data_IF_664996615750
#
_entry.id   IF_664996615750
#
_cell.length_a   1.000
_cell.length_b   1.000
_cell.length_c   1.000
_cell.angle_alpha   90.00
_cell.angle_beta   90.00
_cell.angle_gamma   90.00
#
_symmetry.space_group_name_H-M   'P 1'
#
loop_
_entity.id
_entity.type
_entity.pdbx_description
1 polymer ?
#
# COMPACT_ATOMS: atom_id res chain seq x y z
N UNK A 1 -19.72 -9.59 -5.48
CA UNK A 1 -18.77 -9.00 -4.41
C UNK A 1 -19.02 -7.38 -4.15
N UNK A 2 -19.71 -6.99 -2.91
CA UNK A 2 -19.61 -5.24 -3.01
C UNK A 2 -18.55 -4.78 -2.88
N UNK A 3 -17.51 -4.17 -3.90
CA UNK A 3 -16.44 -3.46 -4.17
C UNK A 3 -17.04 -1.77 -3.11
N UNK A 4 -15.93 -2.39 -1.89
CA UNK A 4 -16.36 -1.26 -0.95
C UNK A 4 -15.71 0.32 -1.86
N UNK A 5 -16.25 0.94 -2.49
CA UNK A 5 -16.09 2.18 -2.86
C UNK A 5 -15.21 2.79 -1.97
N UNK A 6 -13.35 2.83 -1.98
CA UNK A 6 -13.04 3.57 -1.44
C UNK A 6 -13.73 5.48 -1.82
N UNK A 7 -13.61 6.03 -1.09
CA UNK A 7 -14.41 7.30 -1.05
C UNK A 7 -13.19 8.44 -2.05
N UNK A 8 -11.73 7.99 -1.62
CA UNK A 8 -9.98 8.35 -2.32
C UNK A 8 -9.53 7.27 -3.55
N UNK A 9 -9.72 7.52 -4.61
CA UNK A 9 -8.38 7.08 -5.64
C UNK A 9 -7.56 6.77 -4.92
N UNK A 10 -6.59 5.69 -4.52
CA UNK A 10 -5.43 5.61 -4.61
C UNK A 10 -4.35 5.18 -5.47
N UNK A 11 -3.15 5.50 -6.28
CA UNK A 11 -2.72 4.47 -7.23
C UNK A 11 -1.40 4.57 -6.43
N UNK A 12 -1.07 2.60 -6.61
CA UNK A 12 0.21 2.03 -6.27
C UNK A 12 0.94 1.72 -7.69
N UNK A 13 2.13 1.95 -7.54
CA UNK A 13 3.26 1.79 -8.63
C UNK A 13 4.34 0.52 -7.50
N UNK A 14 4.80 -0.11 -8.04
CA UNK A 14 5.56 -0.70 -7.37
C UNK A 14 6.84 -1.00 -8.68
N UNK A 15 7.89 -0.81 -8.48
CA UNK A 15 9.55 -1.29 -8.87
C UNK A 15 10.22 -1.59 -7.98
N UNK A 16 11.02 -2.50 -8.97
CA UNK A 16 10.59 -3.06 -10.36
C UNK A 16 9.78 -4.03 -10.31
N UNK A 17 9.04 -3.88 -11.53
CA UNK A 17 7.65 -4.79 -11.65
C UNK A 17 8.25 -6.39 -11.78
N UNK A 18 9.40 -6.89 -11.77
CA UNK A 18 9.92 -8.62 -11.09
C UNK A 18 10.44 -8.22 -9.81
N UNK A 19 9.82 -8.59 -8.28
CA UNK A 19 10.52 -8.73 -7.52
C UNK A 19 10.74 -9.76 -7.25
N UNK A 20 12.47 -9.55 -7.38
CA UNK A 20 13.24 -10.62 -7.23
C UNK A 20 13.27 -10.67 -5.65
N UNK A 21 13.43 -11.98 -4.98
CA UNK A 21 12.92 -12.25 -3.56
C UNK A 21 14.77 -11.51 -3.57
N UNK A 22 14.70 -10.45 -2.07
CA UNK A 22 16.12 -10.35 -1.27
C UNK A 22 16.13 -8.66 -1.96
N UNK A 23 15.34 -8.06 -2.94
CA UNK A 23 15.42 -6.71 -3.48
C UNK A 23 14.60 -5.97 -2.64
N UNK A 24 15.09 -4.55 -2.50
CA UNK A 24 14.17 -3.40 -1.86
C UNK A 24 12.93 -3.14 -2.80
N UNK A 25 11.89 -3.24 -2.68
CA UNK A 25 10.73 -3.02 -3.64
C UNK A 25 10.65 -1.33 -3.29
N UNK A 26 10.32 -0.94 -4.29
CA UNK A 26 9.52 0.98 -4.15
C UNK A 26 7.97 1.00 -4.71
N UNK A 27 7.68 0.77 -3.36
CA UNK A 27 6.07 1.57 -3.71
C UNK A 27 6.11 2.92 -3.52
N UNK A 28 5.07 3.26 -5.00
CA UNK A 28 4.84 4.88 -4.86
C UNK A 28 3.36 5.23 -4.60
N UNK A 29 2.93 5.36 -3.91
CA UNK A 29 1.48 5.88 -3.53
C UNK A 29 1.28 7.17 -3.63
N UNK A 30 0.20 7.43 -5.01
CA UNK A 30 -0.08 8.78 -5.16
C UNK A 30 -1.93 8.36 -4.98
N UNK A 31 -2.36 10.32 -4.75
CA UNK A 31 -3.85 9.84 -4.64
C UNK A 31 -3.82 10.89 -4.19
N UNK A 32 -5.45 11.50 -3.77
CA UNK A 32 -6.13 12.49 -3.16
C UNK A 32 -6.30 11.84 -1.80
N UNK A 33 -5.86 12.67 -0.83
CA UNK A 33 -6.81 12.49 0.93
C UNK A 33 -7.42 13.56 1.37
N UNK A 34 -8.42 13.43 1.24
CA UNK A 34 -9.78 14.97 1.45
C UNK A 34 -9.99 14.65 3.34
N UNK A 35 -9.37 13.82 3.55
CA UNK A 35 -9.22 13.96 5.74
C UNK A 35 -8.18 13.78 6.11
N UNK A 36 -7.76 14.34 7.08
CA UNK A 36 -6.77 14.31 8.22
C UNK A 36 -6.71 13.47 8.96
N UNK A 37 -5.65 12.84 9.35
CA UNK A 37 -5.25 11.97 10.24
C UNK A 37 -5.43 10.39 9.94
N UNK A 38 -4.52 10.28 9.12
CA UNK A 38 -4.35 8.83 7.76
C UNK A 38 -3.20 8.05 8.17
N UNK A 39 -3.61 6.70 8.94
CA UNK A 39 -2.68 5.74 8.76
C UNK A 39 -2.70 4.55 7.56
N UNK A 40 -1.28 4.81 7.52
CA UNK A 40 -1.14 3.87 6.18
C UNK A 40 -0.76 2.38 6.24
N UNK A 41 -1.76 1.31 6.30
CA UNK A 41 -1.47 0.14 6.18
C UNK A 41 -1.31 -0.68 5.20
N UNK A 42 -0.15 -1.04 5.37
CA UNK A 42 0.32 -2.20 3.58
C UNK A 42 1.07 -3.47 3.96
N UNK A 43 0.04 -4.47 3.65
CA UNK A 43 0.54 -5.70 3.89
C UNK A 43 0.55 -6.68 2.71
N UNK A 44 0.83 -7.67 2.18
CA UNK A 44 0.92 -8.89 1.63
C UNK A 44 0.20 -10.17 2.18
N UNK A 45 -0.36 -10.78 1.07
CA UNK A 45 -1.10 -11.78 0.63
C UNK A 45 -0.52 -12.89 0.18
N UNK A 46 -0.60 -14.20 0.13
CA UNK A 46 -0.73 -14.98 -0.50
C UNK A 46 -1.49 -15.76 -1.27
N UNK A 47 -1.25 -16.37 -2.45
CA UNK A 47 -2.66 -16.82 -2.77
C UNK A 47 -3.86 -17.31 -2.19
N UNK A 48 -3.62 -17.79 -0.98
CA UNK A 48 -4.90 -18.26 0.32
C UNK A 48 -5.50 -17.04 1.13
N UNK A 49 -4.97 -16.16 0.81
CA UNK A 49 -5.22 -14.28 1.63
C UNK A 49 -4.56 -14.69 3.06
N UNK A 50 -3.73 -15.47 3.62
CA UNK A 50 -2.96 -15.31 4.40
C UNK A 50 -2.02 -14.24 4.07
N UNK A 51 -1.63 -13.36 5.34
CA UNK A 51 -0.75 -12.31 5.22
C UNK A 51 0.75 -12.48 5.72
N UNK A 52 1.50 -12.56 4.65
CA UNK A 52 2.88 -12.75 4.12
C UNK A 52 3.58 -11.16 4.88
N UNK A 53 4.40 -11.81 6.05
CA UNK A 53 5.37 -11.14 6.25
C UNK A 53 5.08 -10.15 7.18
N UNK A 54 5.68 -8.89 7.71
CA UNK A 54 4.86 -7.85 8.44
C UNK A 54 3.94 -6.63 7.81
N UNK A 55 3.00 -6.09 8.64
CA UNK A 55 1.91 -5.62 8.13
C UNK A 55 2.92 -3.92 8.68
N UNK A 56 3.42 -3.52 7.69
CA UNK A 56 3.87 -1.77 7.36
C UNK A 56 2.58 -0.98 7.82
N UNK A 57 2.45 -0.36 9.20
CA UNK A 57 1.60 0.22 9.63
C UNK A 57 2.23 1.93 9.65
N UNK A 58 2.45 2.79 9.03
CA UNK A 58 3.09 3.99 9.53
C UNK A 58 1.77 5.38 9.31
N UNK A 59 1.93 6.55 9.81
CA UNK A 59 1.15 7.56 9.52
C UNK A 59 1.26 8.60 8.50
N UNK A 60 0.54 8.63 7.37
CA UNK A 60 1.27 9.03 6.15
C UNK A 60 0.94 10.60 6.13
N UNK A 61 0.51 10.88 7.33
CA UNK A 61 0.62 12.26 7.78
C UNK A 61 1.60 12.81 8.40
N UNK A 62 2.69 12.24 8.80
CA UNK A 62 4.08 12.08 9.59
C UNK A 62 5.10 11.89 8.08
N UNK A 63 4.92 11.27 6.91
CA UNK A 63 5.73 11.87 5.90
C UNK A 63 6.60 12.73 5.59
N UNK A 64 7.51 12.85 5.03
CA UNK A 64 8.13 14.21 4.40
C UNK A 64 7.30 14.66 3.19
N UNK A 65 7.09 15.77 3.27
CA UNK A 65 6.18 16.37 2.30
C UNK A 65 5.09 16.47 2.22
N UNK A 66 3.91 15.87 2.98
CA UNK A 66 3.26 15.16 2.96
C UNK A 66 2.01 16.62 4.13
N UNK A 67 0.81 17.22 3.31
CA UNK A 67 0.12 18.35 4.69
C UNK A 67 -1.13 17.41 4.60
N UNK A 68 -1.43 16.67 5.57
CA UNK A 68 -2.55 16.49 5.51
C UNK A 68 -3.59 16.97 6.61
N UNK A 69 -5.11 17.93 5.76
CA UNK A 69 -5.40 17.16 4.82
C UNK A 69 -5.09 17.17 3.18
N UNK A 70 -4.17 16.24 2.56
CA UNK A 70 -4.17 16.74 0.79
C UNK A 70 -5.22 16.63 -0.33
N UNK A 71 -4.73 17.92 -0.72
CA UNK A 71 -5.97 17.24 -1.86
C UNK A 71 -5.23 16.48 -3.05
N UNK A 72 -3.90 16.15 -2.90
CA UNK A 72 -3.22 15.76 -3.89
C UNK A 72 -1.76 14.91 -3.16
N UNK A 73 -1.34 13.86 -3.41
CA UNK A 73 -0.15 13.09 -2.59
C UNK A 73 0.06 12.06 -2.99
N UNK A 74 1.97 12.50 -3.09
CA UNK A 74 2.74 11.18 -3.43
C UNK A 74 3.76 11.16 -2.45
N UNK A 75 4.06 9.69 -2.08
CA UNK A 75 4.89 9.31 -1.78
C UNK A 75 5.32 7.70 -2.22
N UNK A 76 6.79 8.23 -1.68
CA UNK A 76 7.79 6.53 -2.16
C UNK A 76 8.58 6.01 -1.27
N UNK A 77 7.65 4.67 -0.81
CA UNK A 77 8.47 3.71 0.42
C UNK A 77 9.11 2.88 -0.39
N UNK A 78 10.42 3.10 0.20
CA UNK A 78 11.73 2.21 -0.32
C UNK A 78 11.86 1.09 0.34
N UNK A 79 11.77 1.01 1.46
CA UNK A 79 11.97 -0.55 2.52
C UNK A 79 10.71 -1.43 2.75
N UNK A 80 10.20 -1.89 1.86
CA UNK A 80 9.43 -2.72 2.07
C UNK A 80 9.66 -3.73 1.90
N UNK A 81 10.59 -4.86 2.80
CA UNK A 81 11.86 -6.09 2.52
C UNK A 81 10.59 -6.76 2.39
N UNK A 82 9.98 -7.72 1.51
CA UNK A 82 9.65 -8.83 1.72
C UNK A 82 10.44 -10.47 1.26
N UNK A 83 10.20 -10.59 2.57
CA UNK A 83 11.35 -12.02 2.59
C UNK A 83 10.09 -13.20 2.30
N UNK A 84 10.39 -14.16 1.81
CA UNK A 84 9.75 -15.52 1.21
C UNK A 84 8.67 -15.37 0.53
N UNK A 85 8.53 -14.26 -0.53
CA UNK A 85 7.47 -13.57 -1.33
C UNK A 85 7.00 -15.09 -2.28
N UNK A 86 6.17 -15.97 -2.29
CA UNK A 86 5.82 -16.97 -3.56
C UNK A 86 5.82 -16.30 -4.44
N UNK A 87 5.79 -17.44 -5.68
CA UNK A 87 5.49 -16.76 -6.94
C UNK A 87 4.57 -15.78 -7.71
N UNK A 88 3.59 -16.10 -6.61
CA UNK A 88 1.97 -15.20 -6.88
C UNK A 88 2.01 -14.51 -5.76
N UNK A 89 1.85 -12.98 -5.14
CA UNK A 89 1.00 -13.04 -4.19
C UNK A 89 0.30 -11.14 -4.17
N UNK A 90 -0.31 -11.00 -3.79
CA UNK A 90 -1.00 -9.63 -3.42
C UNK A 90 -0.80 -9.18 -2.08
N UNK A 91 -0.74 -7.57 -3.23
CA UNK A 91 -0.78 -6.38 -2.35
C UNK A 91 -1.48 -5.52 -1.79
N UNK A 92 -1.70 -5.39 -0.39
CA UNK A 92 -3.15 -4.43 -0.60
C UNK A 92 -2.04 -3.17 0.43
N UNK A 93 -2.91 -1.82 -0.27
CA UNK A 93 -2.30 -0.66 0.78
C UNK A 93 -4.01 -0.24 1.05
N UNK A 94 -4.00 -0.05 1.74
CA UNK A 94 -5.25 1.05 3.19
C UNK A 94 -4.74 2.10 3.55
N UNK A 95 -5.21 3.34 3.64
CA UNK A 95 -5.60 4.36 4.03
C UNK A 95 -6.44 4.64 5.46
N UNK A 96 -6.39 4.41 6.17
CA UNK A 96 -7.39 4.32 7.50
C UNK A 96 -7.39 6.06 8.47
N UNK A 97 -8.55 6.84 8.56
CA UNK A 97 -8.84 7.82 9.48
C UNK A 97 -8.50 7.64 10.43
N UNK A 98 -8.18 8.36 11.60
CA UNK A 98 -8.06 8.36 12.63
C UNK A 98 -9.31 7.27 13.56
N UNK A 99 -10.68 7.40 12.99
CA UNK A 99 -11.38 6.92 13.38
C UNK A 99 -11.38 5.09 13.02
N UNK A 100 -10.31 4.95 12.10
CA UNK A 100 -10.20 3.30 11.66
C UNK A 100 -10.77 3.22 10.10
N UNK A 101 -11.81 4.22 9.89
CA UNK A 101 -12.67 4.15 8.12
C UNK A 101 -11.58 4.49 7.46
N UNK A 102 -11.78 3.09 6.67
CA UNK A 102 -10.72 3.49 5.03
C UNK A 102 -11.29 4.21 4.45
N UNK A 103 -10.23 5.30 4.25
CA UNK A 103 -10.54 6.51 3.27
C UNK A 103 -10.09 5.93 1.71
N UNK A 104 -9.02 5.24 1.12
CA UNK A 104 -8.57 4.69 0.27
C UNK A 104 -8.01 3.48 0.74
N UNK A 105 -8.19 2.25 -0.56
CA UNK A 105 -7.66 0.99 -0.69
C UNK A 105 -7.31 0.87 -1.89
N UNK A 106 -6.29 0.21 -1.99
CA UNK A 106 -5.61 0.13 -3.44
C UNK A 106 -5.33 -1.65 -2.91
N UNK A 107 -5.09 -2.31 -4.17
CA UNK A 107 -5.04 -3.97 -4.30
C UNK A 107 -3.97 -4.23 -5.85
N UNK A 108 -2.89 -4.83 -5.76
CA UNK A 108 -2.64 -5.13 -6.71
C UNK A 108 -1.85 -6.89 -6.72
N UNK A 109 -1.65 -7.43 -7.60
CA UNK A 109 -1.54 -8.78 -7.65
C UNK A 109 -0.38 -8.86 -8.79
N UNK A 110 1.02 -9.08 -7.92
CA UNK A 110 2.56 -9.27 -8.56
C UNK A 110 2.26 -11.06 -8.75
N UNK A 111 2.48 -11.00 -10.05
CA UNK A 111 2.52 -12.65 -10.53
C UNK A 111 4.41 -12.60 -11.05
N UNK A 112 5.30 -12.97 -10.32
CA UNK A 112 6.74 -13.39 -10.63
C UNK A 112 6.41 -14.36 -12.00
N UNK A 113 7.23 -13.94 -12.96
CA UNK A 113 7.00 -15.08 -13.65
C UNK A 113 8.83 -15.46 -13.42
N UNK A 114 8.47 -16.94 -13.33
CA UNK A 114 9.67 -17.92 -13.06
C UNK A 114 10.44 -18.20 -13.79
#
# INVERSE_FOLDING_TARGET
>A
MPYRISPNIITVSIKPDSLLENQPAIFTISGTLKTAGSKLVIFVLDDNGNTLGETLTDDICSFPGMTCPANYFSIIIRKVQLLNLPATYSFVVQILDASGKTLGCSLGTVTGTN
#
